data_IF_375325122437
#
_entry.id   IF_375325122437
#
_cell.length_a   1.000
_cell.length_b   1.000
_cell.length_c   1.000
_cell.angle_alpha   90.00
_cell.angle_beta   90.00
_cell.angle_gamma   90.00
#
_symmetry.space_group_name_H-M   'P 1'
#
loop_
_entity.id
_entity.type
_entity.pdbx_description
1 polymer ?
#
# COMPACT_ATOMS: atom_id res chain seq x y z
N UNK A 1 -4.50 10.35 24.09
CA UNK A 1 -4.97 10.12 23.02
C UNK A 1 -4.64 9.01 22.12
N UNK A 2 -5.38 8.38 22.15
CA UNK A 2 -4.98 7.08 21.12
C UNK A 2 -4.77 7.76 19.67
N UNK A 3 -3.39 7.47 18.80
CA UNK A 3 -3.17 8.10 17.79
C UNK A 3 -4.48 7.61 16.59
N UNK A 4 -4.28 7.53 15.52
CA UNK A 4 -4.85 7.18 14.26
C UNK A 4 -4.87 5.47 14.61
N UNK A 5 -5.87 4.61 14.04
CA UNK A 5 -6.01 3.24 14.09
C UNK A 5 -4.89 2.83 13.00
N UNK A 6 -4.43 1.78 13.29
CA UNK A 6 -2.99 1.83 12.13
C UNK A 6 -3.53 0.20 11.39
N UNK A 7 -3.71 -0.11 10.40
CA UNK A 7 -3.68 -1.37 9.34
C UNK A 7 -2.90 -1.60 8.65
N UNK A 8 -1.94 -2.90 8.94
CA UNK A 8 -0.99 -3.68 7.79
C UNK A 8 -1.95 -4.28 6.75
N UNK A 9 -1.44 -3.89 5.33
CA UNK A 9 -1.54 -4.42 4.11
C UNK A 9 -0.51 -4.89 3.63
N UNK A 10 -0.65 -6.14 3.36
CA UNK A 10 0.29 -6.68 2.21
C UNK A 10 -0.25 -7.41 1.45
N UNK A 11 0.26 -7.28 0.17
CA UNK A 11 -0.07 -7.88 -0.93
C UNK A 11 0.40 -8.90 -1.22
N UNK A 12 0.04 -10.08 -1.93
CA UNK A 12 1.36 -11.21 -2.37
C UNK A 12 0.56 -11.26 -3.54
N UNK A 13 1.43 -12.43 -4.34
CA UNK A 13 1.06 -13.03 -5.46
C UNK A 13 0.23 -13.54 -5.82
N UNK A 14 -0.65 -13.68 -5.34
CA UNK A 14 -2.29 -14.00 -5.67
C UNK A 14 -3.31 -13.16 -6.81
N UNK A 15 -3.75 -13.73 -7.65
CA UNK A 15 -4.64 -13.12 -8.49
C UNK A 15 -5.98 -12.30 -7.39
N UNK A 16 -6.16 -11.22 -8.08
CA UNK A 16 -6.95 -10.62 -7.12
C UNK A 16 -6.69 -9.06 -6.81
N UNK A 17 -5.74 -8.03 -7.76
CA UNK A 17 -5.23 -6.98 -6.59
C UNK A 17 -5.81 -6.34 -7.04
N UNK A 18 -7.19 -6.34 -7.68
CA UNK A 18 -8.28 -5.32 -7.36
C UNK A 18 -8.52 -4.91 -6.06
N UNK A 19 -9.04 -6.71 -5.39
CA UNK A 19 -9.31 -6.30 -3.87
C UNK A 19 -8.35 -5.67 -2.93
N UNK A 20 -7.13 -5.63 -3.17
CA UNK A 20 -6.15 -5.03 -2.42
C UNK A 20 -6.16 -3.32 -3.09
N UNK A 21 -6.44 -2.97 -3.81
CA UNK A 21 -6.29 -1.56 -4.25
C UNK A 21 -7.67 -1.26 -4.11
N UNK A 22 -8.83 -1.62 -3.89
CA UNK A 22 -9.85 -1.34 -3.08
C UNK A 22 -10.30 -0.82 -1.89
N UNK A 23 -9.35 -2.03 -0.70
CA UNK A 23 -9.48 -2.04 0.03
C UNK A 23 -8.06 -0.81 0.96
N UNK A 24 -7.77 -0.52 0.41
CA UNK A 24 -6.60 0.56 0.38
C UNK A 24 -7.44 1.92 0.24
N UNK A 25 -8.41 2.35 -0.57
CA UNK A 25 -9.09 3.28 -0.96
C UNK A 25 -9.63 3.14 0.21
N UNK A 26 -10.92 1.99 0.45
CA UNK A 26 -11.65 2.24 1.76
C UNK A 26 -11.46 2.29 3.05
N UNK A 27 -10.07 2.36 3.29
CA UNK A 27 -8.83 2.42 4.27
C UNK A 27 -8.44 4.18 4.52
N UNK A 28 -8.45 4.68 3.02
CA UNK A 28 -8.00 5.70 3.49
C UNK A 28 -9.32 6.62 3.81
N UNK A 29 -10.37 6.27 3.17
CA UNK A 29 -11.58 7.24 3.19
C UNK A 29 -12.45 7.17 4.92
N UNK A 30 -12.01 5.99 5.37
CA UNK A 30 -12.26 5.85 6.94
C UNK A 30 -11.07 6.50 7.70
N UNK A 31 -10.24 7.13 7.44
CA UNK A 31 -9.38 8.18 7.45
C UNK A 31 -8.39 6.95 8.76
N UNK A 32 -8.28 6.39 7.91
CA UNK A 32 -6.97 4.77 8.93
C UNK A 32 -5.51 5.12 8.54
N UNK A 33 -4.55 4.83 9.70
CA UNK A 33 -3.28 4.95 8.71
C UNK A 33 -3.02 3.43 8.25
N UNK A 34 -2.30 3.55 7.48
CA UNK A 34 -2.41 2.30 6.24
C UNK A 34 -0.18 2.08 6.33
N UNK A 35 0.26 0.99 6.72
CA UNK A 35 1.19 -0.16 6.80
C UNK A 35 1.14 -0.71 5.66
N UNK A 36 1.44 -0.30 4.24
CA UNK A 36 1.44 -1.21 2.98
C UNK A 36 2.75 -1.71 2.53
N UNK A 37 2.83 -2.72 2.19
CA UNK A 37 3.78 -3.89 1.93
C UNK A 37 3.13 -4.55 0.42
N UNK A 38 3.74 -4.39 -0.30
CA UNK A 38 4.04 -5.42 -1.99
C UNK A 38 4.86 -6.51 -2.36
N UNK A 39 4.90 -7.80 -2.40
CA UNK A 39 5.92 -8.75 -2.72
C UNK A 39 6.21 -8.03 -4.44
N UNK A 40 7.59 -9.24 -4.64
CA UNK A 40 7.53 -8.79 -6.24
C UNK A 40 6.83 -9.25 -7.30
N UNK A 41 5.86 -10.55 -6.67
CA UNK A 41 5.01 -11.47 -7.38
C UNK A 41 3.68 -10.61 -7.54
N UNK A 42 3.30 -10.04 -6.66
CA UNK A 42 1.96 -9.17 -6.31
C UNK A 42 2.36 -7.86 -6.83
N UNK A 43 3.61 -7.02 -7.05
CA UNK A 43 3.59 -5.86 -8.70
C UNK A 43 3.81 -6.80 -10.26
N UNK A 44 3.79 -7.98 -10.14
CA UNK A 44 3.32 -8.66 -11.27
C UNK A 44 1.95 -8.81 -11.95
N UNK A 45 1.16 -9.47 -10.86
CA UNK A 45 -0.27 -9.54 -10.83
C UNK A 45 -0.68 -8.36 -10.73
N UNK A 46 -0.25 -7.14 -10.06
CA UNK A 46 -1.28 -5.87 -10.29
C UNK A 46 -1.04 -5.54 -11.80
N UNK A 47 0.00 -5.19 -12.31
CA UNK A 47 0.29 -5.12 -13.48
C UNK A 47 -0.46 -6.05 -14.78
N UNK A 48 -0.53 -7.21 -14.83
CA UNK A 48 -1.08 -8.16 -15.33
C UNK A 48 -2.79 -7.78 -15.35
N UNK A 49 -3.26 -7.56 -14.20
CA UNK A 49 -4.33 -7.44 -13.71
C UNK A 49 -5.61 -6.34 -13.62
N UNK A 50 -4.58 -5.16 -13.73
CA UNK A 50 -4.76 -3.53 -13.55
C UNK A 50 -4.17 -2.56 -14.70
N UNK A 51 -4.36 -1.93 -15.30
CA UNK A 51 -3.74 -0.60 -15.83
C UNK A 51 -3.19 0.53 -14.79
N UNK A 52 -3.02 -0.26 -13.54
CA UNK A 52 -2.43 0.37 -12.18
C UNK A 52 -0.72 0.16 -12.16
N UNK A 53 -0.18 1.29 -12.86
CA UNK A 53 1.48 1.15 -12.46
C UNK A 53 2.19 1.44 -11.56
N UNK A 54 2.54 0.36 -10.47
CA UNK A 54 3.20 0.60 -9.01
C UNK A 54 4.51 1.25 -9.08
N UNK A 55 5.46 1.79 -8.97
CA UNK A 55 6.50 2.27 -9.31
C UNK A 55 7.26 1.34 -8.09
N UNK A 56 9.02 0.69 -8.57
CA UNK A 56 9.41 0.11 -7.91
C UNK A 56 10.13 0.45 -6.93
N UNK A 57 10.54 1.61 -6.73
CA UNK A 57 10.73 2.00 -5.09
C UNK A 57 9.85 2.70 -4.04
N UNK A 58 9.86 2.12 -2.69
CA UNK A 58 8.58 2.46 -1.77
C UNK A 58 8.55 3.90 -1.67
N UNK A 59 9.62 4.55 -1.73
CA UNK A 59 9.35 5.98 -1.42
C UNK A 59 8.58 6.86 -2.62
N UNK A 60 8.39 6.53 -4.01
CA UNK A 60 7.70 6.46 -5.20
C UNK A 60 6.37 5.89 -5.51
N UNK A 61 6.31 4.57 -4.85
CA UNK A 61 5.23 3.80 -4.67
C UNK A 61 3.93 5.02 -3.54
N UNK A 62 4.58 5.25 -2.57
CA UNK A 62 4.15 6.06 -2.25
C UNK A 62 3.35 7.20 -2.18
N UNK A 63 3.95 7.97 -2.58
CA UNK A 63 3.87 9.22 -3.50
C UNK A 63 2.74 8.70 -4.43
N UNK A 64 2.97 7.84 -5.03
CA UNK A 64 1.52 7.28 -6.32
C UNK A 64 0.17 6.74 -5.55
N UNK A 65 0.87 5.89 -4.57
CA UNK A 65 -0.50 5.55 -3.57
C UNK A 65 -1.11 6.75 -3.09
N UNK A 66 -0.33 7.79 -2.80
CA UNK A 66 -1.05 8.42 -1.40
C UNK A 66 -1.90 9.33 -3.04
N UNK A 67 -1.25 10.04 -4.04
CA UNK A 67 -2.00 10.26 -5.04
C UNK A 67 -3.66 9.99 -5.41
N UNK A 68 -3.08 8.60 -6.16
CA UNK A 68 -4.19 7.77 -6.13
C UNK A 68 -5.42 7.23 -5.48
N UNK A 69 -5.35 7.27 -3.95
CA UNK A 69 -6.17 7.42 -3.14
C UNK A 69 -6.56 8.32 -2.26
N UNK A 70 -6.48 9.91 -3.03
CA UNK A 70 -6.25 10.67 -2.42
C UNK A 70 -6.21 10.58 -0.97
N UNK A 71 -5.42 9.95 -0.34
CA UNK A 71 -5.04 10.06 1.10
C UNK A 71 -4.00 11.76 1.43
N UNK A 72 -4.13 11.56 2.42
CA UNK A 72 -3.35 12.82 3.70
C UNK A 72 -1.72 12.20 3.59
N UNK A 73 -0.95 13.50 3.78
CA UNK A 73 0.50 13.13 3.95
C UNK A 73 0.50 11.94 5.11
N UNK A 74 1.78 11.00 4.73
CA UNK A 74 1.69 10.38 5.86
C UNK A 74 0.73 9.58 6.57
N UNK A 75 -0.19 9.50 5.84
CA UNK A 75 -1.55 8.27 6.03
C UNK A 75 -1.28 6.98 5.42
N UNK A 76 -0.70 6.63 4.14
CA UNK A 76 -0.27 5.42 3.28
C UNK A 76 1.29 5.66 3.73
N UNK A 77 2.14 4.22 4.22
CA UNK A 77 3.64 4.70 4.40
C UNK A 77 4.17 2.81 3.76
N UNK A 78 4.74 3.47 2.97
CA UNK A 78 5.04 2.19 2.15
C UNK A 78 6.64 1.89 2.33
N UNK A 79 6.98 0.58 2.65
CA UNK A 79 8.42 0.05 3.20
C UNK A 79 8.49 -0.93 2.19
N UNK A 80 10.15 -1.07 2.12
CA UNK A 80 10.43 -1.97 1.11
C UNK A 80 10.69 -3.26 2.12
N UNK A 81 10.98 -4.28 1.17
CA UNK A 81 10.80 -6.04 1.48
C UNK A 81 11.59 -6.17 2.69
N UNK A 82 12.96 -5.73 2.50
CA UNK A 82 14.01 -5.84 3.58
C UNK A 82 14.29 -4.71 4.33
N UNK A 83 13.03 -3.97 4.93
CA UNK A 83 13.54 -2.68 5.71
C UNK A 83 12.85 -3.26 6.83
N UNK A 84 14.27 -3.75 7.87
CA UNK A 84 13.61 -4.02 9.27
C UNK A 84 13.49 -3.49 10.24
N UNK A 85 13.91 -2.03 9.83
CA UNK A 85 13.35 -1.07 10.74
C UNK A 85 11.90 -0.12 10.62
N UNK A 86 11.21 -0.94 10.23
CA UNK A 86 10.41 -0.94 9.77
C UNK A 86 9.31 -1.21 11.02
N UNK A 87 8.08 -0.32 11.47
CA UNK A 87 7.12 -0.71 12.75
C UNK A 87 6.34 -1.95 12.73
N UNK A 88 6.11 -2.34 11.24
CA UNK A 88 6.00 -3.87 10.76
C UNK A 88 6.74 -5.08 10.47
N UNK A 89 8.17 -4.48 10.74
CA UNK A 89 9.01 -5.86 10.51
C UNK A 89 8.77 -7.03 11.78
#
# INVERSE_FOLDING_TARGET
>A
MSGPERVTVAMTGASGAQYGLRLLDCLVREDREVHFLISKAAQLVMATETDVRLPPKAMMMQAFLTEYTGASAGQIRVYGRDDWMSPVA
#
